data_IF_131360753930
#
_entry.id   IF_131360753930
#
_cell.length_a   1.000
_cell.length_b   1.000
_cell.length_c   1.000
_cell.angle_alpha   90.00
_cell.angle_beta   90.00
_cell.angle_gamma   90.00
#
_symmetry.space_group_name_H-M   'P 1'
#
loop_
_entity.id
_entity.type
_entity.pdbx_description
1 polymer ?
#
# COMPACT_ATOMS: atom_id res chain seq x y z
N UNK A 1 8.91 -4.41 11.15
CA UNK A 1 9.94 -3.81 10.46
C UNK A 1 9.71 -2.76 9.32
N UNK A 2 9.38 -1.44 9.47
CA UNK A 2 9.28 -0.54 8.40
C UNK A 2 10.85 -0.20 7.87
N UNK A 3 10.61 -0.53 6.66
CA UNK A 3 12.05 0.15 5.92
C UNK A 3 11.47 0.85 4.59
N UNK A 4 12.60 1.56 3.58
CA UNK A 4 12.58 1.92 2.68
C UNK A 4 12.50 0.71 1.51
N UNK A 5 11.63 0.21 0.85
CA UNK A 5 11.53 -1.03 -0.14
C UNK A 5 12.65 -0.29 -1.35
N UNK A 6 13.15 -1.48 -1.66
CA UNK A 6 13.96 -1.39 -2.93
C UNK A 6 13.13 -1.77 -4.11
N UNK A 7 14.00 -0.95 -5.17
CA UNK A 7 13.13 -1.20 -6.84
C UNK A 7 13.35 -2.57 -7.31
N UNK A 8 14.31 -3.45 -6.44
CA UNK A 8 14.08 -5.26 -7.02
C UNK A 8 12.36 -5.59 -6.18
N UNK A 9 11.98 -4.59 -5.19
CA UNK A 9 10.82 -5.85 -4.36
C UNK A 9 9.66 -4.51 -5.61
N UNK A 10 9.95 -3.95 -6.27
CA UNK A 10 8.50 -3.93 -6.94
C UNK A 10 7.85 -5.02 -7.24
N UNK A 11 8.16 -6.04 -7.38
CA UNK A 11 6.33 -7.43 -7.74
C UNK A 11 6.32 -8.18 -6.62
N UNK A 12 7.02 -8.20 -5.58
CA UNK A 12 6.42 -7.89 -4.40
C UNK A 12 5.60 -7.27 -4.02
N UNK A 13 5.72 -6.02 -4.10
CA UNK A 13 4.59 -4.42 -3.39
C UNK A 13 3.55 -5.16 -4.28
N UNK A 14 3.47 -5.55 -5.70
CA UNK A 14 2.76 -5.77 -6.79
C UNK A 14 1.97 -6.95 -6.17
N UNK A 15 2.05 -7.67 -5.52
CA UNK A 15 1.55 -8.87 -5.18
C UNK A 15 0.76 -8.56 -4.06
N UNK A 16 1.62 -8.05 -3.32
CA UNK A 16 0.49 -7.49 -2.27
C UNK A 16 -0.26 -6.72 -2.40
N UNK A 17 -0.34 -5.70 -3.20
CA UNK A 17 -1.15 -4.86 -3.65
C UNK A 17 -2.30 -5.70 -4.20
N UNK A 18 -2.48 -6.46 -5.49
CA UNK A 18 -3.36 -7.20 -5.71
C UNK A 18 -4.17 -7.95 -4.83
N UNK A 19 -3.24 -8.91 -3.69
CA UNK A 19 -4.02 -9.58 -2.38
C UNK A 19 -5.23 -8.98 -1.96
N UNK A 20 -4.48 -7.50 -1.18
CA UNK A 20 -4.98 -6.93 -0.10
C UNK A 20 -5.98 -6.29 -1.49
N UNK A 21 -5.97 -6.14 -2.68
CA UNK A 21 -7.18 -5.34 -3.35
C UNK A 21 -7.98 -6.51 -3.50
N UNK A 22 -8.25 -7.80 -3.82
CA UNK A 22 -8.73 -8.20 -4.52
C UNK A 22 -9.79 -8.92 -3.01
N UNK A 23 -8.76 -9.10 -1.67
CA UNK A 23 -9.74 -9.30 -0.72
C UNK A 23 -10.66 -7.95 -0.28
N UNK A 24 -9.88 -6.88 -0.39
CA UNK A 24 -11.02 -5.48 0.21
C UNK A 24 -12.21 -5.20 -0.87
N UNK A 25 -12.21 -5.88 -2.20
CA UNK A 25 -13.27 -5.67 -3.05
C UNK A 25 -13.81 -7.29 -3.91
N UNK A 26 -14.67 -7.80 -2.83
CA UNK A 26 -14.90 -9.31 -3.35
C UNK A 26 -16.23 -9.11 -4.23
N UNK A 27 -16.26 -7.98 -4.77
CA UNK A 27 -17.69 -7.93 -5.57
C UNK A 27 -16.86 -7.65 -7.24
N UNK A 28 -15.71 -7.37 -7.14
CA UNK A 28 -15.33 -6.91 -8.55
C UNK A 28 -14.00 -8.25 -8.67
N UNK A 29 -14.45 -8.65 -9.71
CA UNK A 29 -13.31 -9.71 -10.29
C UNK A 29 -11.88 -9.59 -9.96
N UNK A 30 -10.99 -10.31 -10.36
CA UNK A 30 -9.62 -10.44 -9.80
C UNK A 30 -8.97 -9.74 -11.24
N UNK A 31 -9.70 -10.20 -12.04
CA UNK A 31 -9.07 -10.16 -13.19
C UNK A 31 -8.73 -8.68 -13.56
N UNK A 32 -10.08 -8.16 -13.08
CA UNK A 32 -10.12 -6.43 -13.30
C UNK A 32 -8.57 -5.69 -12.87
N UNK A 33 -8.56 -6.42 -11.56
CA UNK A 33 -7.24 -5.47 -10.78
C UNK A 33 -5.69 -6.19 -11.32
N UNK A 34 -6.16 -7.27 -12.19
CA UNK A 34 -4.35 -7.99 -12.59
C UNK A 34 -4.55 -6.70 -13.96
N UNK A 35 -5.69 -6.14 -14.81
CA UNK A 35 -5.57 -5.62 -15.94
C UNK A 35 -4.90 -4.16 -15.40
N UNK A 36 -5.03 -3.85 -13.93
CA UNK A 36 -4.33 -2.54 -13.73
C UNK A 36 -3.20 -2.73 -13.18
N UNK A 37 -2.60 -3.76 -13.02
CA UNK A 37 -0.82 -3.70 -12.81
C UNK A 37 -0.28 -3.22 -13.45
N UNK A 38 -0.08 -2.79 -15.04
CA UNK A 38 0.55 -2.04 -15.12
C UNK A 38 0.81 -0.53 -14.87
N UNK A 39 -0.43 -0.15 -14.90
CA UNK A 39 -0.73 1.17 -14.50
C UNK A 39 -0.39 1.16 -13.17
N UNK A 40 -0.95 0.38 -12.24
CA UNK A 40 -0.05 0.78 -10.84
C UNK A 40 1.43 0.44 -10.93
N UNK A 41 2.49 -0.72 -11.16
CA UNK A 41 3.60 -0.30 -11.37
C UNK A 41 4.27 0.56 -12.25
N UNK A 42 3.63 1.44 -12.83
CA UNK A 42 4.72 2.36 -14.18
C UNK A 42 4.23 3.47 -13.62
N UNK A 43 2.54 4.14 -13.57
CA UNK A 43 2.33 5.51 -12.86
C UNK A 43 2.26 5.76 -11.63
N UNK A 44 2.64 4.73 -10.71
CA UNK A 44 2.32 5.01 -9.30
C UNK A 44 3.75 4.31 -8.47
N UNK A 45 3.69 3.01 -8.56
CA UNK A 45 4.53 2.63 -7.71
C UNK A 45 5.87 2.91 -8.40
N UNK A 46 6.73 3.01 -9.32
CA UNK A 46 7.80 3.51 -9.88
C UNK A 46 8.32 4.78 -9.86
N UNK A 47 6.85 5.88 -9.33
CA UNK A 47 7.41 7.13 -9.41
C UNK A 47 7.51 7.40 -7.86
N UNK A 48 6.92 6.61 -6.99
CA UNK A 48 6.54 7.21 -5.66
C UNK A 48 7.68 6.46 -4.71
N UNK A 49 8.21 7.04 -3.39
CA UNK A 49 8.84 6.50 -2.19
C UNK A 49 7.77 5.47 -1.70
N UNK A 50 8.50 4.19 -1.80
CA UNK A 50 7.91 3.26 -1.12
C UNK A 50 8.23 2.75 0.31
N UNK A 51 7.57 2.24 1.06
CA UNK A 51 7.71 1.89 2.47
C UNK A 51 7.27 0.90 2.78
N UNK A 52 7.74 -0.34 3.21
CA UNK A 52 7.50 -1.75 3.76
C UNK A 52 7.64 -2.02 5.28
N UNK A 53 6.59 -2.61 5.34
CA UNK A 53 6.82 -3.95 6.44
C UNK A 53 7.45 -4.92 6.25
N UNK A 54 8.21 -5.42 6.89
CA UNK A 54 8.87 -6.91 6.75
C UNK A 54 8.77 -7.24 8.07
N UNK A 55 8.16 -9.02 7.86
CA UNK A 55 8.77 -9.87 8.99
C UNK A 55 9.04 -11.01 8.54
N UNK A 56 9.94 -11.44 8.99
CA UNK A 56 10.63 -12.94 8.76
C UNK A 56 11.19 -12.85 7.50
N UNK A 57 11.61 -11.62 6.25
CA UNK A 57 11.31 -12.19 4.86
C UNK A 57 10.67 -11.91 4.03
N UNK A 58 8.78 -11.51 4.73
CA UNK A 58 7.89 -11.10 3.97
C UNK A 58 7.06 -9.70 3.91
N UNK A 59 6.28 -9.18 3.10
CA UNK A 59 6.24 -7.63 3.25
C UNK A 59 4.70 -8.19 3.31
N UNK A 60 4.53 -7.47 4.69
CA UNK A 60 3.01 -7.76 5.15
C UNK A 60 2.16 -6.89 4.55
N UNK A 61 2.88 -5.25 4.71
CA UNK A 61 2.27 -4.25 4.44
C UNK A 61 3.18 -3.17 3.58
N UNK A 62 2.70 -2.42 2.65
CA UNK A 62 3.50 -0.99 2.17
C UNK A 62 2.29 -0.17 2.42
N UNK A 63 3.16 0.87 1.84
CA UNK A 63 2.58 2.72 2.05
C UNK A 63 3.52 3.35 0.71
N UNK A 64 3.09 3.97 -0.20
CA UNK A 64 3.79 4.81 -0.83
C UNK A 64 3.19 6.35 -1.24
N UNK A 65 4.31 6.72 -1.31
CA UNK A 65 4.36 8.61 -1.11
C UNK A 65 4.89 9.15 -2.59
N UNK A 66 3.98 10.22 -2.97
CA UNK A 66 4.19 10.49 -4.29
C UNK A 66 4.37 12.02 -4.11
N UNK A 67 5.40 12.33 -4.97
CA UNK A 67 5.69 13.79 -4.50
C UNK A 67 5.93 14.48 -3.27
N UNK A 68 6.36 13.70 -2.36
CA UNK A 68 6.63 14.02 -1.41
C UNK A 68 5.60 14.17 -0.46
N UNK A 69 4.45 14.39 -0.99
CA UNK A 69 3.34 14.90 -0.35
C UNK A 69 1.60 13.98 -0.18
N UNK A 70 1.96 13.24 -1.07
CA UNK A 70 0.63 12.23 -1.88
C UNK A 70 0.93 11.11 -0.90
N UNK A 71 -0.38 10.52 -0.27
CA UNK A 71 -0.37 9.13 -0.23
C UNK A 71 -1.10 8.11 -1.05
N UNK A 72 -0.58 7.70 -2.19
CA UNK A 72 -0.84 7.19 -3.18
C UNK A 72 -1.46 5.48 -2.89
N UNK A 73 -0.78 5.06 -2.27
CA UNK A 73 -1.40 3.57 -1.92
C UNK A 73 -1.09 3.53 -0.70
N UNK A 74 -1.78 3.11 0.49
CA UNK A 74 -1.29 1.90 1.48
C UNK A 74 -2.08 0.66 1.72
N UNK A 75 -1.55 -0.37 1.66
CA UNK A 75 -2.38 -1.96 2.04
C UNK A 75 -1.30 -2.52 2.36
N UNK A 76 -2.34 -3.74 3.33
CA UNK A 76 -1.37 -4.21 4.50
C UNK A 76 -1.88 -6.00 3.82
N UNK A 77 -1.22 -7.15 4.09
CA UNK A 77 -1.89 -7.75 4.01
C UNK A 77 -2.90 -8.95 4.39
N UNK A 78 -4.26 -9.43 3.84
CA UNK A 78 -5.34 -9.93 4.55
C UNK A 78 -5.41 -10.50 6.17
N UNK A 79 -3.75 -11.80 5.61
CA UNK A 79 -3.70 -12.46 6.61
C UNK A 79 -3.06 -11.84 8.25
N UNK A 80 -2.87 -10.36 7.50
CA UNK A 80 -2.06 -9.21 8.82
C UNK A 80 -2.75 -8.16 8.95
N UNK A 81 -4.13 -7.61 8.36
CA UNK A 81 -4.77 -6.91 9.17
C UNK A 81 -5.39 -7.24 10.43
N UNK A 82 -5.37 -6.10 11.17
CA UNK A 82 -5.86 -5.44 12.75
C UNK A 82 -4.88 -5.98 13.62
N UNK A 83 -3.64 -6.51 13.30
CA UNK A 83 -1.83 -6.17 14.08
C UNK A 83 -1.37 -4.61 14.07
N UNK A 84 -2.19 -3.79 13.35
CA UNK A 84 -1.77 -2.08 13.55
C UNK A 84 -0.51 -2.12 12.39
N UNK A 85 -0.54 -2.80 11.69
CA UNK A 85 0.56 -2.90 10.70
C UNK A 85 0.42 -1.29 9.74
N UNK A 86 -0.98 -1.14 9.70
CA UNK A 86 -1.14 0.05 8.60
C UNK A 86 -1.11 1.15 9.41
N UNK A 87 -1.61 1.41 11.25
CA UNK A 87 -1.58 2.26 11.59
C UNK A 87 0.17 2.89 11.82
N UNK A 88 1.09 1.89 12.03
CA UNK A 88 2.47 1.90 11.75
C UNK A 88 2.80 2.48 10.70
N UNK A 89 2.43 2.20 9.54
CA UNK A 89 2.69 2.70 8.62
C UNK A 89 2.62 4.26 8.50
N UNK A 90 1.38 3.98 8.54
CA UNK A 90 0.87 5.42 8.81
C UNK A 90 1.73 6.79 9.38
N UNK A 91 1.43 6.85 10.57
CA UNK A 91 2.30 7.47 11.76
C UNK A 91 4.05 7.54 11.30
N UNK A 92 4.51 6.62 10.75
CA UNK A 92 5.54 6.82 9.99
C UNK A 92 5.94 7.81 8.36
N UNK A 93 5.38 7.56 8.11
CA UNK A 93 5.40 8.30 7.23
C UNK A 93 4.80 9.74 7.38
N UNK A 94 3.31 9.99 8.12
CA UNK A 94 3.28 10.81 8.86
C UNK A 94 4.06 12.03 9.39
N UNK A 95 5.25 11.42 10.12
CA UNK A 95 6.18 11.87 10.80
C UNK A 95 7.32 12.35 9.73
N UNK A 96 7.65 11.49 8.14
CA UNK A 96 8.31 12.10 7.56
C UNK A 96 7.72 12.76 6.47
N UNK A 97 6.54 12.82 6.25
CA UNK A 97 6.05 14.07 5.68
C UNK A 97 5.03 14.96 6.57
N UNK A 98 5.13 15.75 7.00
CA UNK A 98 4.11 16.55 8.09
C UNK A 98 3.09 17.09 7.55
N UNK A 99 3.34 17.55 5.82
CA UNK A 99 1.80 18.04 4.86
C UNK A 99 1.56 16.89 3.95
N UNK A 100 1.45 15.85 4.54
CA UNK A 100 0.64 14.35 4.07
C UNK A 100 -0.81 14.67 3.70
N UNK A 101 -0.98 14.09 2.37
CA UNK A 101 -2.30 14.60 1.86
C UNK A 101 -3.08 13.11 1.54
N UNK A 102 -3.97 12.94 1.82
CA UNK A 102 -4.69 11.85 1.84
C UNK A 102 -5.94 11.88 0.45
N UNK A 103 -6.19 11.05 -0.12
CA UNK A 103 -7.74 10.94 -0.72
C UNK A 103 -7.64 9.09 -0.57
N UNK A 104 -8.70 9.25 0.12
CA UNK A 104 -9.69 7.93 -0.10
C UNK A 104 -11.41 7.99 -0.27
N UNK A 105 -11.44 7.25 -0.67
CA UNK A 105 -13.20 6.37 -1.46
C UNK A 105 -13.59 6.24 -0.03
N UNK A 106 -15.33 7.24 -0.16
CA UNK A 106 -15.75 7.20 0.67
C UNK A 106 -16.34 5.53 1.11
N UNK A 107 -16.16 4.61 0.35
CA UNK A 107 -16.55 3.22 -0.11
C UNK A 107 -15.74 1.81 0.46
N UNK A 108 -13.96 2.84 0.77
CA UNK A 108 -13.27 1.62 1.45
C UNK A 108 -13.02 2.25 2.71
N UNK A 109 -14.17 1.69 3.88
CA UNK A 109 -14.00 1.90 4.81
C UNK A 109 -12.86 1.15 5.53
N UNK A 110 -12.19 0.34 5.43
CA UNK A 110 -11.35 0.19 6.27
C UNK A 110 -9.98 0.65 6.16
N UNK A 111 -9.66 1.33 4.93
CA UNK A 111 -8.71 2.53 4.64
C UNK A 111 -9.26 3.96 5.64
N UNK A 112 -10.49 4.20 5.75
CA UNK A 112 -11.33 5.31 6.40
C UNK A 112 -10.69 5.01 7.72
N UNK A 113 -11.52 3.96 8.40
CA UNK A 113 -11.48 3.53 9.64
C UNK A 113 -9.93 4.02 10.48
N UNK A 114 -8.64 3.83 9.73
CA UNK A 114 -7.44 3.88 10.35
C UNK A 114 -7.44 4.91 11.06
#
# INVERSE_FOLDING_TARGET
MIREAQRSELPAILELWLESTTWGHPFIKANYWRDCIPLVRDAYLANAQNWVWEEDGKLLGFVSIMEGRFLAAMFVAPKAVRRGIGKALMQYVQQRYPHLMLEVYQKNQPAIDF
#
